data_IF_816587224802
#
_entry.id   IF_816587224802
#
_cell.length_a   1.000
_cell.length_b   1.000
_cell.length_c   1.000
_cell.angle_alpha   90.00
_cell.angle_beta   90.00
_cell.angle_gamma   90.00
#
_symmetry.space_group_name_H-M   'P 1'
#
loop_
_entity.id
_entity.type
_entity.pdbx_description
1 polymer ?
#
# COMPACT_ATOMS: atom_id res chain seq x y z
N UNK A 1 -10.05 -5.81 9.34
CA UNK A 1 -9.63 -6.75 8.29
C UNK A 1 -10.66 -6.29 7.18
N UNK A 2 -12.25 -5.93 7.49
CA UNK A 2 -13.21 -5.52 6.49
C UNK A 2 -12.70 -4.51 5.21
N UNK A 3 -12.47 -3.44 6.43
CA UNK A 3 -11.69 -1.61 5.39
C UNK A 3 -11.12 -1.88 4.61
N UNK A 4 -9.80 -2.99 5.03
CA UNK A 4 -8.73 -3.30 4.50
C UNK A 4 -8.99 -3.70 3.17
N UNK A 5 -9.48 -4.99 3.27
CA UNK A 5 -10.46 -5.62 2.08
C UNK A 5 -11.14 -4.75 0.87
N UNK A 6 -12.48 -3.71 1.35
CA UNK A 6 -13.09 -2.65 0.65
C UNK A 6 -12.03 -2.11 0.09
N UNK A 7 -10.96 -1.56 1.13
CA UNK A 7 -9.86 -0.66 0.47
C UNK A 7 -9.11 -0.92 -0.89
N UNK A 8 -9.02 -2.56 -0.67
CA UNK A 8 -7.94 -3.52 -1.81
C UNK A 8 -8.69 -3.62 -2.89
N UNK A 9 -10.26 -4.06 -2.69
CA UNK A 9 -10.90 -4.30 -3.93
C UNK A 9 -11.65 -2.82 -4.78
N UNK A 10 -11.96 -1.27 -4.07
CA UNK A 10 -11.68 -0.41 -4.52
C UNK A 10 -10.57 0.14 -5.48
N UNK A 11 -9.23 0.41 -4.96
CA UNK A 11 -8.25 0.20 -5.52
C UNK A 11 -8.21 -0.86 -7.14
N UNK A 12 -8.16 -1.95 -6.90
CA UNK A 12 -7.71 -3.08 -7.80
C UNK A 12 -9.03 -2.44 -8.62
N UNK A 13 -10.37 -2.03 -8.91
CA UNK A 13 -11.00 -1.78 -9.76
C UNK A 13 -11.02 -0.31 -10.16
N UNK A 14 -10.27 0.66 -9.98
CA UNK A 14 -9.97 1.59 -10.21
C UNK A 14 -8.82 1.39 -11.07
N UNK A 15 -7.99 0.59 -10.56
CA UNK A 15 -6.55 0.27 -11.58
C UNK A 15 -7.26 -0.43 -12.99
N UNK A 16 -7.80 -1.54 -12.33
CA UNK A 16 -8.53 -2.23 -13.89
C UNK A 16 -9.33 -1.18 -14.99
N UNK A 17 -10.12 -0.20 -14.51
CA UNK A 17 -10.35 0.87 -14.85
C UNK A 17 -9.86 1.90 -15.65
N UNK A 18 -8.62 2.26 -15.20
CA UNK A 18 -7.80 2.88 -15.28
C UNK A 18 -6.01 2.78 -16.29
N UNK A 19 -6.04 1.67 -16.37
CA UNK A 19 -5.07 0.79 -16.83
C UNK A 19 -4.96 0.82 -18.23
N UNK A 20 -6.00 0.49 -19.29
CA UNK A 20 -6.11 1.08 -20.74
C UNK A 20 -5.79 1.85 -21.05
N UNK A 21 -6.71 2.88 -20.38
CA UNK A 21 -6.73 4.60 -20.66
C UNK A 21 -5.36 4.87 -20.96
N UNK A 22 -4.78 4.47 -19.49
CA UNK A 22 -3.55 5.29 -18.86
C UNK A 22 -2.50 5.20 -19.94
N UNK A 23 -2.22 3.34 -20.38
CA UNK A 23 -1.73 3.05 -21.32
C UNK A 23 -1.83 3.16 -23.04
N UNK A 24 -2.97 3.89 -23.53
CA UNK A 24 -3.04 4.35 -24.84
C UNK A 24 -2.90 5.65 -24.66
N UNK A 25 -2.71 6.52 -23.54
CA UNK A 25 -2.18 7.84 -23.69
C UNK A 25 -1.12 8.21 -23.40
N UNK A 26 -0.08 7.43 -22.07
CA UNK A 26 0.87 7.77 -21.93
C UNK A 26 1.92 6.65 -22.42
N UNK A 27 1.44 5.58 -22.62
CA UNK A 27 2.72 4.48 -22.90
C UNK A 27 2.97 3.80 -22.07
N UNK A 28 3.38 2.45 -22.56
CA UNK A 28 4.04 1.21 -21.20
C UNK A 28 5.24 1.65 -20.60
N UNK A 29 6.15 2.68 -21.51
CA UNK A 29 6.98 2.61 -20.13
C UNK A 29 7.01 3.51 -19.31
N UNK A 30 5.91 4.81 -19.35
CA UNK A 30 5.75 5.85 -18.09
C UNK A 30 4.75 4.98 -17.27
N UNK A 31 3.43 4.10 -17.74
CA UNK A 31 2.67 3.58 -16.73
C UNK A 31 3.40 2.49 -15.62
N UNK A 32 4.49 1.91 -16.60
CA UNK A 32 5.07 0.69 -15.32
C UNK A 32 6.42 1.43 -14.45
N UNK A 33 7.04 2.54 -14.91
CA UNK A 33 7.40 3.37 -14.34
C UNK A 33 6.88 4.03 -12.95
N UNK A 34 5.64 4.65 -13.28
CA UNK A 34 4.93 4.99 -12.35
C UNK A 34 4.19 4.03 -11.13
N UNK A 35 4.22 2.87 -11.54
CA UNK A 35 3.95 1.66 -10.57
C UNK A 35 4.93 1.35 -9.90
N UNK A 36 6.26 1.29 -10.64
CA UNK A 36 7.69 1.05 -9.89
C UNK A 36 7.81 2.02 -8.67
N UNK A 37 7.19 3.33 -8.72
CA UNK A 37 7.56 4.15 -8.36
C UNK A 37 6.72 4.54 -7.01
N UNK A 38 5.60 3.83 -7.26
CA UNK A 38 4.52 3.93 -5.90
C UNK A 38 4.93 2.46 -5.10
N UNK A 39 5.53 1.39 -5.65
CA UNK A 39 6.21 0.37 -4.75
C UNK A 39 7.27 0.39 -4.39
N UNK A 40 8.45 1.75 -4.64
CA UNK A 40 9.09 2.18 -3.63
C UNK A 40 8.61 2.83 -3.14
N UNK A 41 7.89 3.88 -2.76
CA UNK A 41 6.90 4.39 -2.07
C UNK A 41 6.51 3.83 -0.94
N UNK A 42 5.04 2.89 -1.32
CA UNK A 42 5.30 1.95 -0.38
C UNK A 42 5.92 1.05 1.05
N UNK A 43 7.01 0.54 0.06
CA UNK A 43 8.41 0.07 0.83
C UNK A 43 8.63 1.08 1.70
N UNK A 44 9.14 2.66 1.57
CA UNK A 44 9.28 3.37 2.62
C UNK A 44 8.57 3.38 3.58
N UNK A 45 7.20 3.82 3.29
CA UNK A 45 6.03 3.86 3.87
C UNK A 45 5.49 2.87 5.06
N UNK A 46 5.65 1.77 4.72
CA UNK A 46 5.92 0.32 5.58
C UNK A 46 7.07 0.58 6.54
N UNK A 47 8.33 0.66 5.75
CA UNK A 47 9.52 1.23 6.82
C UNK A 47 9.53 1.94 7.93
N UNK A 48 8.73 3.37 7.41
CA UNK A 48 8.44 4.40 8.39
C UNK A 48 7.55 4.19 9.61
N UNK A 49 6.21 3.49 9.16
CA UNK A 49 4.35 3.39 9.56
C UNK A 49 4.09 2.21 10.10
N UNK A 50 4.83 0.98 9.76
CA UNK A 50 4.76 -0.12 9.75
C UNK A 50 5.56 -0.58 11.36
N UNK A 51 5.16 -1.03 12.51
CA UNK A 51 6.07 -1.67 13.53
C UNK A 51 6.16 -3.20 13.39
N UNK A 52 7.12 -4.07 12.90
CA UNK A 52 7.38 -5.16 12.70
C UNK A 52 6.62 -5.78 13.42
N UNK A 53 6.10 -6.72 13.25
CA UNK A 53 4.69 -7.73 13.76
C UNK A 53 5.33 -8.87 13.72
N UNK A 54 6.64 -9.21 13.18
CA UNK A 54 6.88 -10.75 13.35
C UNK A 54 7.39 -10.93 14.65
N UNK A 55 6.95 -12.19 15.48
CA UNK A 55 7.71 -12.64 16.64
C UNK A 55 7.43 -11.71 17.85
N UNK A 56 5.95 -10.81 17.74
CA UNK A 56 5.61 -10.60 18.91
C UNK A 56 4.39 -10.76 18.69
N UNK A 57 4.10 -10.74 20.91
CA UNK A 57 2.60 -10.74 21.16
C UNK A 57 1.78 -10.08 20.58
N UNK A 58 0.63 -10.35 20.70
CA UNK A 58 -0.60 -8.61 20.61
C UNK A 58 -0.48 -7.69 21.16
N UNK A 59 -0.25 -7.77 22.61
CA UNK A 59 0.25 -6.95 23.87
C UNK A 59 1.06 -5.97 23.45
N UNK A 60 2.55 -6.73 23.00
CA UNK A 60 3.84 -5.54 22.33
C UNK A 60 3.39 -4.91 21.63
N UNK A 61 2.19 -5.42 20.28
CA UNK A 61 2.12 -4.34 19.54
C UNK A 61 1.19 -3.63 19.88
N UNK A 62 0.09 -3.25 20.46
CA UNK A 62 -0.47 -2.92 20.86
C UNK A 62 0.42 -1.53 22.01
N UNK A 63 1.20 -1.96 22.77
CA UNK A 63 2.19 -0.82 23.60
C UNK A 63 2.97 -0.46 22.38
N UNK A 64 3.38 -0.90 21.37
CA UNK A 64 4.40 -0.10 20.38
C UNK A 64 3.52 1.03 19.42
N UNK A 65 1.94 0.68 19.93
CA UNK A 65 1.20 1.60 18.87
C UNK A 65 0.39 2.56 19.74
N UNK A 66 0.58 2.53 20.79
CA UNK A 66 -0.04 3.49 21.82
C UNK A 66 1.26 3.98 22.77
N UNK A 67 0.95 5.97 22.37
CA UNK A 67 2.20 6.53 23.07
C UNK A 67 2.02 6.42 24.22
N UNK A 68 2.91 5.79 25.20
CA UNK A 68 2.69 5.58 27.05
C UNK A 68 2.85 7.07 27.22
N UNK A 69 1.80 6.92 27.62
CA UNK A 69 1.23 8.45 29.05
C UNK A 69 1.43 7.84 29.79
#
# INVERSE_FOLDING_TARGET
>A
MALCMAAHWVINFLVGLLFLPMLEHLGPQIVYAVFAGFCLFAVAFVKKNVVETKGKTLQEIEFALLPSH
#
